data_IF_357621419992
#
_entry.id   IF_357621419992
#
_cell.length_a   1.000
_cell.length_b   1.000
_cell.length_c   1.000
_cell.angle_alpha   90.00
_cell.angle_beta   90.00
_cell.angle_gamma   90.00
#
_symmetry.space_group_name_H-M   'P 1'
#
loop_
_entity.id
_entity.type
_entity.pdbx_description
1 polymer ?
#
# COMPACT_ATOMS: atom_id res chain seq x y z
N UNK A 1 34.85 3.12 -1.99
CA UNK A 1 33.76 3.14 -2.93
C UNK A 1 32.32 3.28 -2.24
N UNK A 2 31.39 3.62 -2.16
CA UNK A 2 29.97 3.42 -1.70
C UNK A 2 29.57 2.14 -2.28
N UNK A 3 29.06 1.32 -1.10
CA UNK A 3 28.80 -0.46 -1.75
C UNK A 3 27.21 -0.27 -2.30
N UNK A 4 27.18 -0.80 -2.61
CA UNK A 4 25.50 -1.31 -4.13
C UNK A 4 24.68 -1.86 -2.85
N UNK A 5 23.63 -1.91 -3.17
CA UNK A 5 22.13 -2.12 -2.60
C UNK A 5 22.20 -3.81 -2.70
N UNK A 6 22.05 -4.78 -2.47
CA UNK A 6 22.37 -5.89 -3.22
C UNK A 6 21.08 -6.74 -3.15
N UNK A 7 19.76 -6.43 -2.88
CA UNK A 7 18.47 -6.56 -2.88
C UNK A 7 17.69 -5.59 -3.70
N UNK A 8 18.35 -4.67 -3.54
CA UNK A 8 17.51 -3.25 -4.48
C UNK A 8 18.08 -3.38 -6.18
N UNK A 9 16.80 -3.32 -6.78
CA UNK A 9 17.58 -3.81 -8.23
C UNK A 9 15.85 -2.90 -9.02
N UNK A 10 16.25 -2.22 -10.13
CA UNK A 10 14.52 -1.81 -11.35
C UNK A 10 14.74 -2.43 -12.45
N UNK A 11 13.96 -3.23 -12.97
CA UNK A 11 13.63 -3.41 -14.38
C UNK A 11 13.58 -2.28 -15.26
N UNK A 12 12.16 -1.02 -14.81
CA UNK A 12 11.93 -0.42 -15.84
C UNK A 12 10.67 -0.81 -15.18
N UNK A 13 9.89 -1.72 -14.93
CA UNK A 13 8.70 -1.94 -14.42
C UNK A 13 8.16 -0.47 -13.75
N UNK A 14 6.99 0.05 -13.87
CA UNK A 14 6.51 1.35 -12.81
C UNK A 14 5.82 0.36 -11.53
N UNK A 15 5.54 -0.45 -11.39
CA UNK A 15 5.03 -1.12 -9.91
C UNK A 15 6.08 -1.54 -9.16
N UNK A 16 7.47 -1.54 -9.79
CA UNK A 16 8.60 -1.84 -9.02
C UNK A 16 9.13 -0.23 -8.52
N UNK A 17 8.37 0.82 -9.02
CA UNK A 17 9.63 2.12 -8.97
C UNK A 17 9.26 2.73 -7.40
N UNK A 18 8.57 2.73 -6.97
CA UNK A 18 7.97 3.38 -5.79
C UNK A 18 8.50 2.83 -5.07
N UNK A 19 8.92 0.96 -4.79
CA UNK A 19 9.60 0.37 -3.85
C UNK A 19 11.33 0.46 -4.02
N UNK A 20 11.46 0.89 -5.57
CA UNK A 20 12.66 0.71 -5.47
C UNK A 20 13.15 2.31 -4.91
N UNK A 21 12.45 3.27 -5.50
CA UNK A 21 12.58 4.62 -4.96
C UNK A 21 12.51 5.17 -3.68
N UNK A 22 11.86 4.60 -2.57
CA UNK A 22 11.99 4.26 -1.41
C UNK A 22 13.03 3.78 -1.20
N UNK A 23 13.51 2.51 -1.45
CA UNK A 23 15.04 1.77 -0.84
C UNK A 23 16.61 3.11 -1.36
N UNK A 24 16.31 3.85 -2.37
CA UNK A 24 17.30 4.43 -2.59
C UNK A 24 17.37 5.86 -2.24
N UNK A 25 15.89 6.47 -1.57
CA UNK A 25 16.08 7.74 -1.16
C UNK A 25 16.40 7.55 0.29
N UNK A 26 15.79 6.57 1.27
CA UNK A 26 16.16 5.89 2.31
C UNK A 26 17.78 5.86 2.40
N UNK A 27 18.23 5.08 1.57
CA UNK A 27 20.17 4.71 1.78
C UNK A 27 20.95 6.16 1.26
N UNK A 28 20.28 6.81 0.35
CA UNK A 28 20.75 8.57 0.42
C UNK A 28 20.48 9.58 0.98
N UNK A 29 19.72 9.40 2.02
CA UNK A 29 19.75 9.84 3.45
C UNK A 29 20.75 9.16 4.58
N UNK A 30 20.81 8.25 4.64
CA UNK A 30 22.08 7.50 5.55
C UNK A 30 23.12 8.23 4.90
N UNK A 31 23.65 7.63 3.69
CA UNK A 31 25.18 8.00 3.33
C UNK A 31 25.10 9.81 2.57
N UNK A 32 24.69 10.62 3.18
CA UNK A 32 24.78 12.27 2.50
C UNK A 32 25.77 12.27 3.00
N UNK A 33 26.64 13.24 1.73
CA UNK A 33 28.06 13.93 1.99
C UNK A 33 28.89 12.78 1.20
N UNK A 34 28.79 11.70 1.63
CA UNK A 34 30.10 10.22 1.34
C UNK A 34 30.06 10.34 -0.22
N UNK A 35 29.27 11.24 -1.10
CA UNK A 35 29.55 11.01 -2.65
C UNK A 35 30.95 12.28 -2.68
N UNK A 36 32.03 12.08 -3.89
CA UNK A 36 33.03 12.99 -4.27
C UNK A 36 32.10 13.67 -4.81
N UNK A 37 31.24 13.99 -5.97
CA UNK A 37 30.61 14.35 -7.21
C UNK A 37 29.21 13.89 -7.29
N UNK A 38 28.47 14.90 -8.12
CA UNK A 38 27.05 14.74 -8.20
C UNK A 38 26.93 13.01 -9.42
N UNK A 39 27.63 13.53 -9.97
CA UNK A 39 27.90 12.38 -11.12
C UNK A 39 28.19 11.23 -10.65
N UNK A 40 28.76 10.51 -9.32
CA UNK A 40 29.18 9.64 -8.44
C UNK A 40 28.02 9.23 -7.31
N UNK A 41 27.19 10.29 -7.05
CA UNK A 41 25.80 10.07 -6.68
C UNK A 41 25.06 9.24 -7.89
N UNK A 42 24.23 10.29 -8.99
CA UNK A 42 24.02 9.54 -10.19
C UNK A 42 24.45 8.31 -10.40
N UNK A 43 25.79 8.20 -10.91
CA UNK A 43 26.07 6.95 -11.30
C UNK A 43 25.79 5.69 -10.07
N UNK A 44 26.15 5.39 -8.64
CA UNK A 44 25.56 5.09 -7.75
C UNK A 44 23.84 4.12 -7.77
N UNK A 45 23.26 5.49 -7.84
CA UNK A 45 21.48 5.29 -8.00
C UNK A 45 21.32 4.13 -9.72
N UNK A 46 22.01 4.31 -10.70
CA UNK A 46 21.93 3.26 -12.02
C UNK A 46 22.71 2.30 -11.93
N UNK A 47 23.63 1.70 -10.82
CA UNK A 47 24.08 0.26 -10.68
C UNK A 47 22.59 -0.63 -9.97
N UNK A 48 21.58 -0.06 -9.73
CA UNK A 48 20.52 -1.12 -9.37
C UNK A 48 19.73 -0.71 -10.20
N UNK A 49 20.01 -0.32 -11.84
CA UNK A 49 19.08 -0.76 -12.84
C UNK A 49 19.40 -2.12 -13.68
N UNK A 50 18.73 -3.12 -12.84
CA UNK A 50 19.25 -4.47 -13.34
C UNK A 50 18.15 -5.38 -13.21
N UNK A 51 18.09 -6.72 -13.27
CA UNK A 51 17.71 -7.71 -13.26
C UNK A 51 17.64 -8.41 -11.57
N UNK A 52 16.73 -8.57 -10.30
CA UNK A 52 16.69 -9.05 -9.69
C UNK A 52 17.77 -10.34 -10.02
N UNK A 53 18.82 -10.45 -8.74
CA UNK A 53 19.47 -11.46 -9.01
C UNK A 53 19.08 -12.93 -9.33
N UNK A 54 19.26 -13.70 -9.96
CA UNK A 54 19.25 -15.01 -10.51
C UNK A 54 17.94 -15.27 -12.02
N UNK A 55 17.37 -14.21 -12.28
CA UNK A 55 17.07 -13.33 -12.96
C UNK A 55 17.63 -12.77 -14.21
N UNK A 56 18.74 -13.53 -15.26
CA UNK A 56 19.22 -12.90 -16.10
C UNK A 56 18.46 -13.37 -17.38
N UNK A 57 18.36 -12.15 -18.31
CA UNK A 57 18.49 -12.45 -19.51
C UNK A 57 19.35 -12.35 -19.96
N UNK A 58 19.82 -13.11 -20.99
CA UNK A 58 21.12 -12.90 -21.59
C UNK A 58 20.93 -11.98 -23.13
N UNK A 59 19.71 -12.17 -23.44
CA UNK A 59 19.72 -11.52 -24.54
C UNK A 59 19.47 -9.90 -24.45
N UNK A 60 18.85 -9.18 -23.70
CA UNK A 60 18.20 -8.40 -23.54
C UNK A 60 18.58 -7.08 -21.71
N UNK A 61 19.11 -6.15 -21.92
CA UNK A 61 18.74 -5.15 -21.21
C UNK A 61 17.70 -5.16 -20.47
N UNK A 62 17.45 -4.81 -18.61
CA UNK A 62 16.39 -3.87 -18.94
C UNK A 62 15.96 -3.10 -19.37
N UNK A 63 14.68 -2.65 -18.94
CA UNK A 63 14.04 -1.27 -19.54
C UNK A 63 14.66 -0.15 -19.13
N UNK A 64 15.07 0.11 -17.96
CA UNK A 64 15.48 1.15 -16.84
C UNK A 64 17.05 1.26 -17.41
N UNK A 65 17.92 0.33 -17.78
CA UNK A 65 19.36 0.41 -18.62
C UNK A 65 18.86 0.98 -19.62
N UNK A 66 18.23 0.31 -20.70
CA UNK A 66 17.86 0.90 -21.95
C UNK A 66 17.89 2.08 -22.16
N UNK A 67 16.92 2.65 -21.31
CA UNK A 67 16.41 4.18 -20.98
C UNK A 67 17.42 4.96 -20.30
N UNK A 68 18.32 4.70 -19.49
CA UNK A 68 19.82 5.17 -18.88
C UNK A 68 20.53 5.45 -20.06
N UNK A 69 20.63 4.94 -20.46
CA UNK A 69 21.71 4.55 -22.28
C UNK A 69 21.06 5.74 -23.31
N UNK A 70 19.61 5.56 -23.35
CA UNK A 70 19.21 6.56 -24.38
C UNK A 70 19.28 7.67 -23.57
N UNK A 71 19.19 8.27 -22.38
CA UNK A 71 19.69 9.57 -21.33
C UNK A 71 20.82 10.32 -21.87
N UNK A 72 21.93 8.98 -21.79
CA UNK A 72 23.50 9.27 -22.24
C UNK A 72 23.86 9.58 -23.60
N UNK A 73 23.10 8.92 -24.43
CA UNK A 73 22.52 9.35 -25.70
C UNK A 73 22.60 10.95 -25.76
N UNK A 74 21.69 10.91 -25.57
CA UNK A 74 20.59 12.46 -25.15
C UNK A 74 21.86 13.52 -24.94
N UNK A 75 22.41 13.03 -23.52
CA UNK A 75 23.43 13.91 -23.19
C UNK A 75 24.43 14.22 -24.18
N UNK A 76 25.17 13.24 -24.93
CA UNK A 76 25.75 13.25 -25.77
C UNK A 76 25.95 14.24 -26.86
N UNK A 77 24.58 14.44 -27.28
CA UNK A 77 24.15 15.16 -28.50
C UNK A 77 24.16 16.53 -28.50
N UNK A 78 23.98 16.93 -26.29
CA UNK A 78 23.86 18.18 -26.20
C UNK A 78 25.26 18.73 -25.67
N UNK A 79 26.56 17.58 -26.02
CA UNK A 79 27.96 17.79 -26.16
C UNK A 79 27.86 18.17 -27.71
N UNK A 80 27.69 17.85 -28.63
CA UNK A 80 27.79 18.29 -30.42
C UNK A 80 28.73 16.53 -30.59
N UNK A 81 28.70 15.62 -29.70
CA UNK A 81 29.49 14.38 -29.79
C UNK A 81 28.73 13.86 -30.83
N UNK A 82 29.84 13.07 -32.23
CA UNK A 82 29.56 12.43 -33.19
C UNK A 82 28.52 10.91 -32.54
N UNK A 83 27.90 10.94 -34.23
CA UNK A 83 26.76 10.01 -33.95
C UNK A 83 27.31 8.49 -33.66
N UNK A 84 29.00 8.09 -33.65
CA UNK A 84 29.32 6.87 -33.73
C UNK A 84 30.26 7.08 -32.61
N UNK A 85 29.99 7.89 -31.48
CA UNK A 85 30.31 7.96 -30.23
C UNK A 85 29.71 7.09 -29.19
N UNK A 86 30.84 6.52 -28.72
CA UNK A 86 30.02 5.52 -27.52
C UNK A 86 30.10 5.70 -26.55
N UNK A 87 28.35 6.24 -26.19
CA UNK A 87 28.01 6.68 -24.67
C UNK A 87 29.20 5.95 -23.59
N UNK A 88 28.96 6.71 -22.62
CA UNK A 88 29.86 6.20 -21.49
C UNK A 88 29.65 6.85 -20.32
N UNK A 89 29.56 6.36 -19.06
CA UNK A 89 29.73 7.45 -18.06
C UNK A 89 30.54 7.98 -17.70
N UNK A 90 31.61 8.08 -18.18
CA UNK A 90 32.48 8.53 -18.22
C UNK A 90 32.66 9.67 -18.68
N UNK A 91 31.61 10.34 -20.16
CA UNK A 91 31.57 11.47 -20.67
C UNK A 91 30.59 12.90 -19.33
N UNK A 92 31.04 13.99 -19.45
CA UNK A 92 30.62 14.72 -19.00
C UNK A 92 29.22 14.79 -18.82
N UNK A 93 28.32 15.60 -18.10
CA UNK A 93 26.71 15.31 -17.53
C UNK A 93 26.72 16.84 -17.65
N UNK A 94 25.70 17.17 -19.07
CA UNK A 94 25.61 18.53 -19.19
C UNK A 94 23.95 18.89 -19.48
N UNK A 95 22.98 18.09 -19.66
CA UNK A 95 21.90 17.96 -19.46
C UNK A 95 21.40 18.49 -17.82
N UNK A 96 20.47 19.45 -17.98
CA UNK A 96 19.79 20.08 -16.52
C UNK A 96 19.30 18.52 -15.85
N UNK A 97 18.63 17.59 -15.97
CA UNK A 97 18.32 16.45 -15.50
C UNK A 97 19.71 15.71 -15.18
N UNK A 98 20.60 15.50 -14.96
CA UNK A 98 22.03 15.25 -14.67
C UNK A 98 22.74 16.47 -13.88
N UNK A 99 22.00 17.35 -13.55
CA UNK A 99 22.67 18.48 -13.00
C UNK A 99 22.82 18.28 -11.28
N UNK A 100 21.90 17.55 -11.00
CA UNK A 100 22.04 17.35 -9.70
C UNK A 100 21.04 15.81 -9.25
N UNK A 101 21.40 15.27 -8.39
CA UNK A 101 20.79 14.53 -7.80
C UNK A 101 19.23 14.40 -7.53
N UNK A 102 18.91 14.93 -6.93
CA UNK A 102 17.67 15.69 -6.86
C UNK A 102 16.82 15.49 -8.24
N UNK A 103 17.33 16.58 -9.16
CA UNK A 103 16.97 16.55 -10.89
C UNK A 103 17.09 15.31 -11.37
N UNK A 104 17.72 14.54 -11.04
CA UNK A 104 18.00 12.73 -11.97
C UNK A 104 17.01 12.52 -11.26
N UNK A 105 16.54 12.40 -9.84
CA UNK A 105 15.16 11.48 -9.29
C UNK A 105 13.97 11.95 -9.45
N UNK A 106 13.85 13.53 -10.02
CA UNK A 106 12.87 14.17 -10.56
C UNK A 106 12.37 13.92 -12.09
N UNK A 107 13.44 13.47 -13.12
CA UNK A 107 13.32 12.51 -13.91
C UNK A 107 13.03 11.65 -13.93
N UNK A 108 13.25 10.66 -13.10
CA UNK A 108 13.05 9.12 -12.59
C UNK A 108 11.57 9.23 -12.63
N UNK A 109 11.43 9.86 -11.41
CA UNK A 109 9.98 10.12 -11.35
C UNK A 109 9.05 10.50 -12.17
N UNK A 110 9.42 11.42 -13.76
CA UNK A 110 8.80 12.00 -14.42
C UNK A 110 8.30 10.64 -15.58
N UNK A 111 9.44 9.79 -15.76
CA UNK A 111 9.35 8.64 -16.74
C UNK A 111 8.61 7.35 -16.30
N UNK A 112 9.20 6.89 -15.28
CA UNK A 112 8.64 6.04 -14.39
C UNK A 112 7.53 6.09 -13.09
N UNK A 113 6.95 7.15 -13.27
CA UNK A 113 6.29 7.76 -11.72
C UNK A 113 5.28 7.01 -12.13
N UNK A 114 4.31 7.29 -11.12
CA UNK A 114 2.65 7.11 -11.54
C UNK A 114 2.19 8.23 -11.99
N UNK A 115 1.38 8.52 -13.16
CA UNK A 115 0.99 10.17 -12.94
C UNK A 115 -0.37 10.99 -12.29
N UNK A 116 -1.30 10.00 -11.33
CA UNK A 116 -1.47 9.93 -10.26
C UNK A 116 -0.97 9.12 -9.14
N UNK A 117 -0.16 9.45 -8.32
CA UNK A 117 0.30 8.54 -6.86
C UNK A 117 -0.58 8.16 -6.05
N UNK A 118 -1.93 8.88 -6.33
CA UNK A 118 -2.83 8.68 -5.41
C UNK A 118 -3.86 7.81 -5.98
N UNK A 119 -3.93 7.64 -7.49
CA UNK A 119 -5.12 6.63 -8.33
C UNK A 119 -5.09 5.45 -7.30
N UNK A 120 -4.23 4.74 -7.36
CA UNK A 120 -3.73 3.15 -7.21
C UNK A 120 -4.61 3.05 -6.06
N UNK A 121 -3.79 3.71 -4.77
CA UNK A 121 -4.26 3.71 -3.85
C UNK A 121 -6.03 3.81 -3.12
N UNK A 122 -6.90 4.92 -4.06
CA UNK A 122 -7.68 5.59 -4.18
C UNK A 122 -8.59 4.13 -4.51
N UNK A 123 -8.36 3.82 -5.83
CA UNK A 123 -9.05 2.55 -6.12
C UNK A 123 -9.02 1.63 -5.17
N UNK A 124 -8.31 1.28 -4.40
CA UNK A 124 -7.78 -0.20 -3.81
C UNK A 124 -8.40 0.14 -2.58
N UNK A 125 -8.31 1.45 -2.13
CA UNK A 125 -9.36 2.21 -0.59
C UNK A 125 -10.76 1.58 -0.89
N UNK A 126 -11.44 1.91 -2.16
CA UNK A 126 -13.16 1.58 -2.17
C UNK A 126 -13.54 0.40 -2.26
N UNK A 127 -12.41 -0.33 -3.08
CA UNK A 127 -12.39 -1.58 -3.33
C UNK A 127 -12.32 -2.69 -2.24
N UNK A 128 -11.49 -2.01 -0.90
CA UNK A 128 -11.16 -2.76 0.36
C UNK A 128 -12.44 -2.56 1.03
N UNK A 129 -12.52 -4.33 1.29
CA UNK A 129 -14.04 -4.34 2.27
C UNK A 129 -13.61 -5.16 3.13
N UNK A 130 -14.29 -5.91 4.45
CA UNK A 130 -13.87 -6.49 5.63
C UNK A 130 -14.34 -7.67 4.92
N UNK A 131 -15.47 -8.30 4.39
CA UNK A 131 -15.96 -9.66 4.09
C UNK A 131 -16.02 -10.24 5.16
N UNK A 132 -15.12 -11.62 5.19
CA UNK A 132 -15.19 -12.73 6.02
C UNK A 132 -13.22 -12.51 6.79
N UNK A 133 -12.44 -11.33 6.09
CA UNK A 133 -11.58 -11.05 7.00
C UNK A 133 -11.78 -10.64 8.63
N UNK A 134 -10.99 -11.06 9.33
CA UNK A 134 -10.71 -10.62 10.64
C UNK A 134 -10.39 -8.95 10.97
N UNK A 135 -11.05 -8.50 11.99
CA UNK A 135 -11.55 -7.21 12.23
C UNK A 135 -10.24 -6.67 11.99
N UNK A 136 -9.52 -6.69 12.46
CA UNK A 136 -7.79 -6.53 12.51
C UNK A 136 -6.70 -6.72 11.25
N UNK A 137 -7.04 -7.42 10.81
CA UNK A 137 -6.54 -7.45 9.60
C UNK A 137 -6.99 -6.93 8.58
N UNK A 138 -8.45 -6.68 8.93
CA UNK A 138 -8.84 -5.72 7.82
C UNK A 138 -8.70 -4.16 7.99
N UNK A 139 -8.21 -3.69 9.55
CA UNK A 139 -8.00 -2.44 10.03
C UNK A 139 -6.52 -2.26 9.42
N UNK A 140 -5.53 -3.36 9.46
CA UNK A 140 -4.34 -3.26 9.05
C UNK A 140 -4.24 -2.53 7.43
N UNK A 141 -5.36 -3.61 6.66
CA UNK A 141 -4.79 -3.15 5.22
C UNK A 141 -5.75 -1.94 4.73
N UNK A 142 -6.77 -1.61 5.62
CA UNK A 142 -7.39 -0.48 5.47
C UNK A 142 -6.47 0.60 5.93
N UNK A 143 -5.73 0.74 6.90
CA UNK A 143 -4.79 1.78 7.28
C UNK A 143 -3.72 2.01 6.27
N UNK A 144 -3.22 1.07 5.50
CA UNK A 144 -1.98 1.17 4.78
C UNK A 144 -2.56 1.99 3.49
N UNK A 145 -3.72 2.04 3.03
CA UNK A 145 -4.42 2.52 1.70
C UNK A 145 -4.91 3.41 2.37
N UNK A 146 -5.73 3.98 3.35
CA UNK A 146 -6.72 5.60 3.63
C UNK A 146 -5.39 6.65 4.10
N UNK A 147 -4.19 6.27 4.64
CA UNK A 147 -3.25 7.12 4.44
C UNK A 147 -2.11 7.42 3.70
N UNK A 148 -2.66 6.61 2.54
CA UNK A 148 -2.05 6.96 1.05
C UNK A 148 -2.52 7.85 0.23
N UNK A 149 -3.84 7.97 0.15
CA UNK A 149 -4.48 9.31 0.15
C UNK A 149 -4.98 10.39 0.55
N UNK A 150 -4.70 11.64 0.30
CA UNK A 150 -5.31 13.19 0.87
C UNK A 150 -6.85 12.80 1.37
N UNK A 151 -7.37 12.86 2.42
CA UNK A 151 -8.52 12.30 2.87
C UNK A 151 -8.37 12.98 4.24
N UNK A 152 -10.14 13.57 4.54
CA UNK A 152 -10.27 14.39 5.78
C UNK A 152 -10.41 13.23 6.97
N UNK A 153 -10.39 13.72 7.89
CA UNK A 153 -11.06 12.30 8.88
C UNK A 153 -12.08 11.84 8.86
N UNK A 154 -13.19 13.03 8.33
CA UNK A 154 -14.92 12.03 8.06
C UNK A 154 -14.60 11.56 6.56
N UNK A 155 -14.45 11.69 6.01
CA UNK A 155 -14.02 10.60 4.44
C UNK A 155 -13.28 9.74 4.90
N UNK A 156 -12.10 9.11 5.58
CA UNK A 156 -11.95 7.91 6.18
C UNK A 156 -12.96 7.55 6.88
N UNK A 157 -13.92 8.01 7.78
CA UNK A 157 -14.60 7.65 8.75
C UNK A 157 -15.63 6.96 8.03
N UNK A 158 -16.49 7.41 6.64
CA UNK A 158 -17.43 7.32 5.91
C UNK A 158 -17.22 5.86 5.08
N UNK A 159 -15.77 6.30 4.37
CA UNK A 159 -15.17 5.21 3.41
C UNK A 159 -15.23 3.52 4.40
N UNK A 160 -14.31 3.78 5.59
CA UNK A 160 -14.13 2.74 6.62
C UNK A 160 -15.89 1.82 6.79
N UNK A 161 -16.27 2.87 7.04
CA UNK A 161 -18.20 2.34 7.34
C UNK A 161 -18.75 1.89 6.00
N UNK A 162 -18.31 2.19 5.18
CA UNK A 162 -18.94 1.40 3.91
C UNK A 162 -18.11 0.34 3.61
N UNK A 163 -16.68 -0.32 3.87
CA UNK A 163 -16.36 -1.05 3.95
C UNK A 163 -16.56 -2.24 5.13
N UNK A 164 -17.35 -1.82 6.16
CA UNK A 164 -17.28 -3.15 7.71
C UNK A 164 -18.23 -3.72 6.56
N UNK A 165 -18.14 -5.37 7.13
CA UNK A 165 -19.45 -6.18 7.04
C UNK A 165 -20.41 -5.70 8.25
N UNK A 166 -21.99 -5.61 7.02
CA UNK A 166 -23.03 -5.57 7.87
C UNK A 166 -23.58 -5.86 9.20
N UNK A 167 -22.70 -7.31 9.55
CA UNK A 167 -23.85 -7.93 11.14
C UNK A 167 -22.82 -7.05 11.66
N UNK A 168 -21.42 -6.43 11.49
CA UNK A 168 -20.47 -6.59 12.64
C UNK A 168 -20.57 -4.29 12.74
N UNK A 169 -20.82 -3.89 11.48
CA UNK A 169 -21.72 -2.65 11.71
C UNK A 169 -22.66 -2.62 12.50
N UNK A 170 -23.80 -3.28 12.18
CA UNK A 170 -25.46 -3.27 13.28
C UNK A 170 -24.74 -3.67 14.56
N UNK A 171 -23.70 -4.65 14.80
CA UNK A 171 -23.56 -5.22 16.47
C UNK A 171 -22.57 -3.45 17.05
N UNK A 172 -21.78 -3.15 15.97
CA UNK A 172 -21.31 -1.59 16.65
C UNK A 172 -21.98 -0.60 16.99
N UNK A 173 -22.96 -0.48 15.90
CA UNK A 173 -24.35 0.50 16.09
C UNK A 173 -25.46 0.48 17.38
N UNK A 174 -25.10 -1.00 17.40
CA UNK A 174 -26.65 -1.32 18.68
C UNK A 174 -25.66 -1.45 19.92
N UNK A 175 -24.44 -1.81 20.48
CA UNK A 175 -23.45 -2.00 21.37
C UNK A 175 -22.58 -1.45 21.86
N UNK A 176 -22.54 -0.34 21.15
CA UNK A 176 -21.05 0.66 21.65
C UNK A 176 -21.42 2.10 21.04
N UNK A 177 -20.36 2.83 21.47
CA UNK A 177 -20.78 4.49 21.05
C UNK A 177 -20.31 5.02 19.69
N UNK A 178 -20.80 3.67 18.94
CA UNK A 178 -20.37 4.16 17.00
C UNK A 178 -20.85 5.54 16.42
N UNK A 179 -21.85 6.26 17.06
CA UNK A 179 -22.63 7.41 16.72
C UNK A 179 -21.54 8.53 17.20
N UNK A 180 -21.30 8.77 18.02
CA UNK A 180 -20.51 9.52 18.73
C UNK A 180 -18.62 9.37 18.63
N UNK A 181 -18.59 8.53 17.55
CA UNK A 181 -16.90 8.15 17.90
C UNK A 181 -16.49 8.92 16.23
N UNK A 182 -15.85 9.81 16.18
CA UNK A 182 -15.21 10.83 15.41
C UNK A 182 -13.96 10.59 14.71
N UNK A 183 -13.39 10.20 14.93
CA UNK A 183 -12.54 9.45 14.48
C UNK A 183 -12.13 8.48 13.82
N UNK A 184 -11.38 8.08 12.96
CA UNK A 184 -11.00 6.56 12.18
C UNK A 184 -10.39 5.56 13.32
N UNK A 185 -9.61 5.96 14.31
CA UNK A 185 -9.03 5.48 15.39
C UNK A 185 -10.41 4.68 16.68
N UNK A 186 -10.89 5.57 16.70
CA UNK A 186 -12.29 5.68 17.73
C UNK A 186 -13.60 4.59 17.30
N UNK A 187 -13.93 4.41 15.57
CA UNK A 187 -14.54 3.67 14.98
C UNK A 187 -13.47 2.30 14.57
N UNK A 188 -12.24 2.06 14.87
CA UNK A 188 -11.78 1.06 14.81
C UNK A 188 -11.61 0.00 16.19
N UNK A 189 -11.48 0.92 16.87
CA UNK A 189 -11.74 0.63 18.39
C UNK A 189 -13.01 -0.34 18.86
N UNK A 190 -14.37 0.75 18.54
CA UNK A 190 -15.58 0.47 18.88
C UNK A 190 -15.63 -1.03 18.16
N UNK A 191 -15.06 -1.44 16.52
CA UNK A 191 -15.72 -2.70 15.76
C UNK A 191 -14.71 -3.49 16.27
N UNK A 192 -13.34 -3.36 16.90
CA UNK A 192 -12.97 -4.40 17.63
C UNK A 192 -13.66 -5.03 18.90
N UNK A 193 -14.72 -4.11 19.59
CA UNK A 193 -15.38 -4.23 20.42
C UNK A 193 -16.33 -5.11 19.87
N UNK A 194 -16.97 -4.90 18.87
CA UNK A 194 -17.84 -5.51 18.39
C UNK A 194 -18.12 -6.67 17.99
N UNK A 195 -16.76 -6.98 17.43
CA UNK A 195 -16.23 -8.65 16.76
C UNK A 195 -16.43 -8.78 18.33
N UNK A 196 -15.35 -9.20 19.34
CA UNK A 196 -15.69 -9.76 20.56
C UNK A 196 -16.77 -9.52 21.04
N UNK A 197 -18.30 -8.71 20.83
CA UNK A 197 -19.09 -9.12 21.25
C UNK A 197 -19.85 -9.91 20.71
N UNK A 198 -19.62 -9.96 19.22
CA UNK A 198 -20.59 -10.40 18.39
C UNK A 198 -19.81 -12.65 18.80
N UNK A 199 -18.94 -12.66 19.25
CA UNK A 199 -18.03 -13.87 19.64
C UNK A 199 -18.60 -14.39 20.71
N UNK A 200 -18.79 -13.36 21.48
CA UNK A 200 -19.22 -13.67 23.12
C UNK A 200 -20.96 -14.10 23.10
N UNK A 201 -21.49 -13.81 21.91
CA UNK A 201 -22.90 -13.98 21.93
C UNK A 201 -22.74 -15.07 20.96
N UNK A 202 -22.54 -15.46 20.14
CA UNK A 202 -22.16 -16.97 19.50
C UNK A 202 -22.14 -17.85 20.81
N UNK A 203 -21.47 -17.40 21.60
CA UNK A 203 -20.72 -18.48 23.06
C UNK A 203 -22.42 -18.59 24.02
N UNK A 204 -22.90 -17.98 23.55
CA UNK A 204 -24.17 -18.07 24.91
C UNK A 204 -25.35 -18.75 23.71
N UNK A 205 -25.66 -18.45 22.60
CA UNK A 205 -26.76 -18.93 21.60
C UNK A 205 -26.95 -20.51 22.29
N UNK A 206 -26.04 -21.09 22.47
CA UNK A 206 -25.86 -22.53 22.29
C UNK A 206 -26.87 -23.17 23.66
N UNK A 207 -27.26 -22.04 24.63
CA UNK A 207 -27.78 -22.86 25.90
C UNK A 207 -29.54 -22.39 25.56
N UNK A 208 -29.57 -21.52 25.00
CA UNK A 208 -31.15 -21.47 24.42
C UNK A 208 -32.32 -21.92 23.68
N UNK A 209 -31.58 -22.89 23.33
CA UNK A 209 -32.11 -24.09 22.61
C UNK A 209 -32.56 -25.35 23.09
N UNK A 210 -33.07 -24.92 24.51
CA UNK A 210 -33.57 -26.17 25.40
C UNK A 210 -35.01 -26.65 25.44
N UNK A 211 -35.75 -27.39 24.66
CA UNK A 211 -36.86 -27.21 24.32
C UNK A 211 -38.02 -27.98 25.67
N UNK A 212 -36.88 -28.08 26.63
CA UNK A 212 -38.05 -28.54 28.22
C UNK A 212 -38.58 -27.32 28.58
N UNK A 213 -38.82 -26.27 28.45
CA UNK A 213 -39.69 -25.19 29.40
C UNK A 213 -40.94 -24.65 28.62
N UNK A 214 -40.68 -25.28 27.35
CA UNK A 214 -42.33 -24.52 27.33
C UNK A 214 -43.91 -25.59 27.33
N UNK A 215 -43.38 -26.93 27.92
CA UNK A 215 -44.81 -28.06 27.61
C UNK A 215 -45.67 -27.93 29.35
N UNK A 216 -45.24 -26.67 29.95
CA UNK A 216 -46.04 -26.76 31.35
C UNK A 216 -47.14 -25.72 31.69
N UNK A 217 -47.93 -25.37 30.43
CA UNK A 217 -48.68 -24.05 30.88
C UNK A 217 -49.99 -24.91 29.77
N UNK A 218 -50.53 -25.96 29.51
CA UNK A 218 -52.34 -25.87 29.21
C UNK A 218 -52.88 -26.20 30.74
N UNK A 219 -54.42 -24.93 31.00
CA UNK A 219 -55.06 -24.71 31.82
C UNK A 219 -56.00 -26.17 31.91
N UNK A 220 -56.02 -26.77 32.83
CA UNK A 220 -57.08 -28.03 33.43
C UNK A 220 -58.42 -27.21 32.85
N UNK A 221 -59.01 -27.87 32.08
CA UNK A 221 -60.57 -28.22 31.52
C UNK A 221 -61.24 -29.28 32.91
N UNK A 222 -62.13 -28.60 33.26
CA UNK A 222 -62.98 -29.53 34.70
C UNK A 222 -63.76 -30.70 33.94
N UNK A 223 -63.63 -31.98 34.40
CA UNK A 223 -64.45 -33.16 34.02
C UNK A 223 -66.29 -32.53 33.70
N UNK A 224 -67.11 -32.72 32.89
CA UNK A 224 -68.12 -32.56 32.25
C UNK A 224 -69.24 -34.44 32.91
N UNK A 225 -69.81 -34.23 33.62
CA UNK A 225 -70.65 -35.40 34.07
C UNK A 225 -72.09 -35.46 33.42
N UNK A 226 -73.21 -36.43 32.90
CA UNK A 226 -74.16 -36.65 32.93
C UNK A 226 -74.69 -36.75 31.45
N UNK A 227 -75.60 -37.14 30.90
CA UNK A 227 -76.18 -38.20 30.97
C UNK A 227 -76.16 -39.12 29.89
#
# INVERSE_FOLDING_TARGET
MIADLPRVYFTGDRNEFPIFLYHIMDALSEIRGTFPTVKAQINWIVRHFRYPKGKVSMEDNPFSCKWWIGLLEKNARAQDLPISHTVSTDDKYVLPELASGQAFIAHLKESFGCLDPSEAPRKALHACKQRDQDIQQYNLVFNSLVYAVDLTENERCDIYEEGLDVLLLTTAIKHTGWREAKTLKDKQDLARSAAYIQHKLAQLEPETQNPELQKDQTPEELPNQSI
#
